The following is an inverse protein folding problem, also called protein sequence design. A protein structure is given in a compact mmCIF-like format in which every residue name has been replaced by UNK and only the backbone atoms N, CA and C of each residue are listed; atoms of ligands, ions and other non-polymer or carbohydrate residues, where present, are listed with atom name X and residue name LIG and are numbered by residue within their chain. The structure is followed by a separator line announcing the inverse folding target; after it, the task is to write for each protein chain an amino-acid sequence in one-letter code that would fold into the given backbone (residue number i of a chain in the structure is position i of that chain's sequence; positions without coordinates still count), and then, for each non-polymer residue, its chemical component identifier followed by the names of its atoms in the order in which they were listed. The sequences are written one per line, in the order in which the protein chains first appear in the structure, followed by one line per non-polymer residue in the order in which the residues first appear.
data_IF_873507198253
#
_entry.id   IF_873507198253
#
_cell.length_a   1.000
_cell.length_b   1.000
_cell.length_c   1.000
_cell.angle_alpha   90.00
_cell.angle_beta   90.00
_cell.angle_gamma   90.00
#
_symmetry.space_group_name_H-M   'P 1'
#
loop_
_entity.id
_entity.type
_entity.pdbx_description
1 polymer ?
#
# COMPACT_ATOMS: atom_id res chain seq x y z
N UNK A 1 -3.36 15.61 1.74
CA UNK A 1 -2.86 14.41 0.89
C UNK A 1 -1.72 13.64 1.37
N UNK A 2 -1.44 12.87 1.46
CA UNK A 2 0.29 12.40 2.17
C UNK A 2 0.57 11.25 0.91
N UNK A 3 1.43 11.36 0.43
CA UNK A 3 1.87 10.89 -0.77
C UNK A 3 3.72 10.26 -0.45
N UNK A 4 4.12 8.80 -1.19
CA UNK A 4 5.06 8.30 -0.91
C UNK A 4 5.37 7.29 -1.78
N UNK A 5 6.76 7.53 -2.91
CA UNK A 5 6.93 6.50 -3.96
C UNK A 5 8.26 5.37 -2.93
N UNK A 6 8.28 4.03 -3.11
CA UNK A 6 9.38 3.57 -3.24
C UNK A 6 9.33 3.03 -1.31
N UNK A 7 10.57 3.32 -0.48
CA UNK A 7 10.30 3.62 0.80
C UNK A 7 9.48 4.51 1.75
N UNK A 8 9.73 5.32 0.70
CA UNK A 8 7.91 6.57 0.94
C UNK A 8 6.59 6.02 0.75
N UNK A 9 6.60 5.27 0.38
CA UNK A 9 5.12 4.52 -0.10
C UNK A 9 4.73 3.05 1.09
N UNK A 10 5.43 2.75 1.51
CA UNK A 10 5.68 1.84 2.68
C UNK A 10 5.04 2.62 4.22
N UNK A 11 5.85 4.05 3.99
CA UNK A 11 5.34 4.77 4.77
C UNK A 11 4.12 5.52 5.15
N UNK A 12 4.06 5.55 3.62
CA UNK A 12 2.71 5.97 3.76
C UNK A 12 1.12 5.28 4.11
N UNK A 13 1.58 3.95 3.28
CA UNK A 13 0.62 3.26 3.56
C UNK A 13 0.67 2.51 5.18
N UNK A 14 1.77 2.28 6.03
CA UNK A 14 1.58 2.41 7.25
C UNK A 14 1.14 3.44 7.81
N UNK A 15 1.07 4.90 7.91
CA UNK A 15 0.69 6.03 8.13
C UNK A 15 -0.97 5.71 8.22
N UNK A 16 -1.68 5.44 6.62
CA UNK A 16 -2.93 5.20 6.57
C UNK A 16 -3.60 4.02 7.70
N UNK A 17 -2.54 3.68 7.95
CA UNK A 17 -3.04 2.09 9.04
C UNK A 17 -2.57 2.60 10.47
N UNK A 18 -1.94 3.54 10.71
CA UNK A 18 -1.42 3.97 11.98
C UNK A 18 -2.10 4.98 12.45
N UNK A 19 -2.34 6.21 11.63
CA UNK A 19 -1.77 7.64 11.86
C UNK A 19 -3.51 7.96 12.43
N UNK A 20 -3.92 8.55 13.54
CA UNK A 20 -4.67 8.86 14.18
C UNK A 20 -5.09 10.64 13.93
N UNK A 21 -4.08 11.47 13.15
CA UNK A 21 -4.11 12.77 12.41
C UNK A 21 -5.42 13.24 11.83
N UNK A 22 -6.02 12.45 11.16
CA UNK A 22 -7.27 12.44 10.25
C UNK A 22 -8.50 12.97 10.66
N UNK A 23 -8.83 11.90 11.79
CA UNK A 23 -9.64 12.83 12.65
C UNK A 23 -9.62 14.21 13.30
N UNK A 24 -8.82 14.80 13.98
CA UNK A 24 -8.62 15.72 13.93
C UNK A 24 -8.96 16.62 12.62
N UNK A 25 -8.28 16.34 11.76
CA UNK A 25 -8.55 17.14 9.88
C UNK A 25 -10.02 17.10 9.69
N UNK A 26 -11.08 15.79 9.72
CA UNK A 26 -12.04 15.76 9.40
C UNK A 26 -13.05 16.50 9.75
N UNK A 27 -13.27 16.86 11.53
CA UNK A 27 -13.34 17.77 12.31
C UNK A 27 -13.27 19.06 11.42
N UNK A 28 -12.76 19.61 10.85
CA UNK A 28 -12.21 20.67 10.17
C UNK A 28 -12.90 20.83 8.71
N UNK A 29 -13.29 19.56 8.21
CA UNK A 29 -13.33 19.36 7.16
C UNK A 29 -12.35 19.52 5.70
N UNK A 30 -11.65 18.83 6.66
CA UNK A 30 -9.79 18.81 5.62
C UNK A 30 -10.22 17.04 5.25
N UNK A 31 -10.40 16.56 4.03
CA UNK A 31 -10.05 15.49 3.43
C UNK A 31 -8.82 14.93 3.70
N UNK A 32 -8.30 13.42 3.68
CA UNK A 32 -7.09 12.97 3.46
C UNK A 32 -6.99 11.99 2.93
N UNK A 33 -6.26 12.35 1.33
CA UNK A 33 -6.41 11.04 0.67
C UNK A 33 -4.37 10.79 0.68
N UNK A 34 -4.69 9.14 0.88
CA UNK A 34 -3.05 8.61 0.63
C UNK A 34 -2.64 8.32 -0.66
N UNK A 35 -1.31 8.22 -1.02
CA UNK A 35 -0.96 8.09 -2.80
C UNK A 35 0.26 6.86 -2.42
N UNK A 36 0.32 5.44 -2.65
CA UNK A 36 0.87 4.78 -2.12
C UNK A 36 1.56 4.14 -3.62
N UNK A 37 2.58 4.59 -3.92
CA UNK A 37 3.19 4.24 -5.15
C UNK A 37 4.45 3.30 -5.10
N UNK A 38 4.25 2.40 -5.97
CA UNK A 38 5.15 1.09 -5.97
C UNK A 38 5.99 0.68 -4.41
N UNK A 39 5.40 1.01 -3.27
CA UNK A 39 6.57 0.61 -2.52
C UNK A 39 6.82 -1.14 -2.64
N UNK A 40 7.54 -1.40 -1.59
CA UNK A 40 8.82 -2.57 -1.80
C UNK A 40 7.92 -3.83 -0.98
N UNK A 41 7.17 -3.38 -0.11
CA UNK A 41 6.16 -4.62 0.92
C UNK A 41 5.04 -3.47 1.58
N UNK A 42 3.97 -4.46 1.86
CA UNK A 42 2.76 -3.76 2.58
C UNK A 42 2.70 -4.47 3.81
N UNK A 43 1.90 -3.88 4.47
CA UNK A 43 1.62 -4.58 6.08
C UNK A 43 -0.12 -5.07 5.90
N UNK A 44 -0.02 -6.18 6.01
CA UNK A 44 -1.57 -7.12 5.88
C UNK A 44 -2.44 -7.18 7.34
N UNK A 45 -3.43 -7.38 7.15
CA UNK A 45 -4.36 -7.45 8.74
C UNK A 45 -4.43 -8.57 8.97
N UNK A 46 -4.46 -9.62 8.16
CA UNK A 46 -4.23 -11.07 8.30
C UNK A 46 -3.27 -11.99 7.93
N UNK A 47 -2.95 -13.22 8.58
CA UNK A 47 -1.89 -13.84 8.28
C UNK A 47 -1.85 -14.48 6.94
N UNK A 48 -2.94 -14.14 5.91
CA UNK A 48 -2.56 -14.70 4.83
C UNK A 48 -1.41 -14.13 3.83
N UNK A 49 -0.82 -14.57 3.03
CA UNK A 49 -0.06 -14.50 1.88
C UNK A 49 -0.35 -14.99 0.79
N UNK A 50 0.40 -13.84 -0.38
CA UNK A 50 0.56 -14.36 -1.77
C UNK A 50 0.83 -15.85 -2.22
N UNK A 51 2.20 -15.95 -1.26
CA UNK A 51 3.18 -17.23 -1.25
C UNK A 51 2.68 -17.86 -0.16
N UNK A 52 1.62 -18.77 0.27
CA UNK A 52 1.92 -19.81 1.53
C UNK A 52 3.23 -20.47 2.06
N UNK A 53 4.23 -20.99 0.83
CA UNK A 53 4.58 -21.42 1.43
C UNK A 53 5.99 -21.47 1.82
N UNK A 54 6.59 -19.95 1.13
CA UNK A 54 7.48 -18.97 1.94
C UNK A 54 7.23 -18.52 3.44
N UNK A 55 5.63 -18.09 3.15
CA UNK A 55 5.30 -17.76 4.95
C UNK A 55 5.26 -18.22 5.99
N UNK A 56 4.99 -19.80 5.36
CA UNK A 56 4.92 -20.90 6.04
C UNK A 56 6.55 -21.52 6.63
N UNK A 57 7.46 -21.09 5.83
CA UNK A 57 8.71 -21.30 6.04
C UNK A 57 9.67 -19.71 7.07
N UNK A 58 9.05 -18.71 7.05
CA UNK A 58 9.22 -17.72 7.64
C UNK A 58 9.26 -17.00 8.99
N UNK A 59 9.87 -17.60 9.61
CA UNK A 59 9.32 -17.07 11.09
C UNK A 59 9.54 -14.89 10.97
N UNK A 60 8.37 -14.95 12.13
CA UNK A 60 8.52 -13.20 12.14
C UNK A 60 7.48 -13.04 10.83
N UNK A 61 6.80 -13.68 9.84
CA UNK A 61 6.76 -13.17 8.32
C UNK A 61 5.24 -11.86 8.55
N UNK A 62 4.93 -11.93 9.85
CA UNK A 62 3.44 -11.58 10.29
C UNK A 62 3.52 -10.41 11.02
N UNK A 63 5.26 -10.03 11.54
CA UNK A 63 5.28 -9.12 12.22
C UNK A 63 5.15 -7.56 11.55
N UNK A 64 5.42 -6.51 12.51
CA UNK A 64 5.28 -4.91 11.83
C UNK A 64 6.22 -5.11 11.00
N UNK A 65 5.82 -3.89 10.58
CA UNK A 65 6.06 -3.48 9.23
C UNK A 65 5.53 -4.30 8.12
N UNK A 66 5.53 -5.86 8.14
CA UNK A 66 4.92 -7.02 7.15
C UNK A 66 3.32 -7.35 7.63
N UNK A 67 3.09 -7.30 8.88
CA UNK A 67 1.58 -7.77 9.36
C UNK A 67 1.37 -7.22 10.76
N UNK A 68 0.63 -7.80 11.31
CA UNK A 68 -0.18 -7.37 12.86
C UNK A 68 0.28 -7.93 14.28
N UNK A 69 1.65 -8.28 13.78
CA UNK A 69 1.75 -9.76 14.76
C UNK A 69 3.07 -8.16 15.15
N UNK A 70 3.76 -8.51 16.70
CA UNK A 70 4.56 -7.39 17.52
C UNK A 70 5.00 -6.07 17.18
N UNK A 71 3.24 -5.45 17.08
CA UNK A 71 3.23 -3.81 16.74
C UNK A 71 4.08 -2.99 17.70
N UNK A 72 4.58 -2.02 17.65
CA UNK A 72 5.09 -0.70 17.92
C UNK A 72 3.79 -0.27 19.94
N UNK A 73 4.70 -0.23 20.72
CA UNK A 73 3.79 0.40 21.77
C UNK A 73 2.45 1.26 20.95
N UNK A 74 3.02 2.41 20.48
CA UNK A 74 2.07 3.41 19.99
C UNK A 74 0.50 2.73 19.18
N UNK A 75 0.53 1.58 18.65
CA UNK A 75 -0.58 0.84 18.12
C UNK A 75 -1.02 -0.21 19.06
N UNK A 76 -0.42 0.08 20.36
CA UNK A 76 -1.27 -1.07 21.50
C UNK A 76 -2.49 -0.78 21.85
N UNK A 77 -3.35 0.38 21.74
CA UNK A 77 -4.32 0.83 22.11
C UNK A 77 -5.57 0.68 20.65
N UNK A 78 -5.25 0.05 19.93
CA UNK A 78 -6.15 -0.90 18.51
C UNK A 78 -5.66 -2.01 18.43
N UNK A 79 -6.85 -3.02 18.20
CA UNK A 79 -6.91 -4.18 17.52
C UNK A 79 -6.23 -3.98 16.64
N UNK A 80 -5.95 -5.23 15.71
CA UNK A 80 -5.85 -5.48 14.46
C UNK A 80 -7.19 -5.14 13.49
N UNK A 81 -8.26 -5.82 13.87
CA UNK A 81 -9.69 -5.24 13.37
C UNK A 81 -9.86 -4.00 13.55
N UNK A 82 -9.86 -3.20 14.38
CA UNK A 82 -9.99 -1.98 14.46
C UNK A 82 -9.11 -1.06 13.59
N UNK A 83 -7.73 -1.47 13.38
CA UNK A 83 -6.99 -0.93 12.68
C UNK A 83 -7.36 -0.82 11.24
N UNK A 84 -7.98 -2.00 10.60
CA UNK A 84 -8.47 -2.25 9.20
C UNK A 84 -9.78 -1.79 9.27
N UNK A 85 -10.68 -1.77 9.60
CA UNK A 85 -11.70 -1.02 9.65
C UNK A 85 -11.43 0.44 9.22
N UNK A 86 -10.88 1.49 9.83
CA UNK A 86 -10.37 2.15 9.89
C UNK A 86 -9.60 2.61 8.48
N UNK A 87 -8.65 1.75 8.03
CA UNK A 87 -7.94 1.57 7.34
C UNK A 87 -8.83 1.70 5.91
N UNK A 88 -9.84 0.63 5.74
CA UNK A 88 -10.95 0.53 4.78
C UNK A 88 -11.73 1.43 4.54
N UNK A 89 -12.05 2.23 5.19
CA UNK A 89 -12.65 3.73 4.97
C UNK A 89 -12.27 5.10 4.51
N UNK A 90 -10.43 4.92 4.50
CA UNK A 90 -9.96 5.99 3.47
C UNK A 90 -9.46 6.17 2.15
N UNK A 91 -9.46 6.93 1.86
CA UNK A 91 -9.27 7.49 0.50
C UNK A 91 -7.91 7.07 0.26
N UNK A 92 -7.34 5.67 -0.37
CA UNK A 92 -5.86 5.28 -0.44
C UNK A 92 -5.98 5.05 -1.76
N UNK A 93 -4.83 5.81 -2.82
CA UNK A 93 -4.96 5.36 -4.00
C UNK A 93 -3.36 4.82 -4.39
N UNK A 94 -3.57 3.20 -4.74
CA UNK A 94 -2.05 2.44 -4.86
C UNK A 94 -1.52 3.23 -6.57
N UNK A 95 -0.54 3.52 -6.77
CA UNK A 95 0.23 3.94 -7.93
C UNK A 95 1.02 2.85 -8.33
N UNK A 96 0.82 1.98 -9.18
CA UNK A 96 1.45 0.93 -9.34
C UNK A 96 1.91 0.67 -10.81
N UNK A 97 4.04 1.12 -11.01
CA UNK A 97 4.25 0.85 -12.38
C UNK A 97 3.91 -0.65 -13.06
N UNK A 98 3.63 -0.52 -14.46
CA UNK A 98 3.45 -1.85 -15.19
C UNK A 98 4.84 -2.25 -15.51
N UNK A 99 6.13 -1.70 -15.46
CA UNK A 99 7.21 -2.06 -15.86
C UNK A 99 7.82 -2.14 -14.04
N UNK A 100 7.59 -1.90 -12.84
CA UNK A 100 8.24 -2.29 -11.60
C UNK A 100 8.21 -3.80 -11.17
N UNK A 101 8.80 -4.82 -12.24
CA UNK A 101 8.93 -5.86 -11.93
C UNK A 101 9.99 -6.90 -12.00
N UNK A 102 11.31 -5.90 -11.92
CA UNK A 102 12.45 -6.65 -11.62
C UNK A 102 12.79 -6.98 -10.32
N UNK A 103 12.69 -8.63 -10.01
CA UNK A 103 12.75 -9.17 -8.86
C UNK A 103 14.41 -8.92 -8.36
N UNK A 104 15.11 -8.26 -9.00
CA UNK A 104 17.04 -8.50 -8.24
C UNK A 104 16.69 -7.20 -8.24
N UNK A 105 15.95 -6.03 -8.49
CA UNK A 105 16.57 -5.00 -8.08
C UNK A 105 16.68 -4.17 -6.89
N UNK A 106 18.07 -3.56 -6.76
CA UNK A 106 18.60 -2.92 -5.73
C UNK A 106 18.21 -2.88 -4.63
N UNK A 107 17.16 -1.91 -4.74
CA UNK A 107 16.53 -1.49 -3.43
C UNK A 107 15.15 -2.07 -3.04
N UNK A 108 14.95 -3.15 -3.93
CA UNK A 108 13.41 -4.20 -3.39
C UNK A 108 13.61 -4.58 -2.28
N UNK A 109 13.06 -4.96 -1.32
CA UNK A 109 12.97 -5.95 -0.10
C UNK A 109 13.08 -7.03 -0.28
N UNK A 110 14.10 -8.10 -0.39
CA UNK A 110 14.01 -9.50 -0.89
C UNK A 110 14.56 -10.58 0.58
N UNK A 111 13.55 -9.72 1.89
CA UNK A 111 13.72 -10.77 2.89
C UNK A 111 12.62 -11.93 2.93
N UNK A 112 12.39 -13.02 3.59
CA UNK A 112 11.04 -14.01 3.47
C UNK A 112 10.01 -13.46 3.73
N UNK A 113 9.96 -12.22 4.24
CA UNK A 113 8.55 -11.61 4.83
C UNK A 113 8.12 -11.01 3.25
N UNK A 114 9.02 -10.35 2.85
CA UNK A 114 8.17 -9.37 1.38
C UNK A 114 8.36 -10.27 0.46
N UNK A 115 9.06 -11.35 0.09
CA UNK A 115 8.86 -12.72 -0.82
C UNK A 115 7.52 -13.21 -0.83
N UNK A 116 7.19 -13.64 0.56
CA UNK A 116 5.80 -13.85 0.94
C UNK A 116 5.01 -13.11 -0.16
N UNK A 117 4.79 -12.16 -0.72
CA UNK A 117 3.88 -11.34 -1.06
C UNK A 117 4.01 -11.08 -2.11
N UNK A 118 5.10 -11.37 -2.82
CA UNK A 118 4.84 -11.84 -4.51
C UNK A 118 6.72 -11.42 -4.91
N UNK A 119 7.08 -11.60 -6.11
CA UNK A 119 8.44 -11.77 -6.85
C UNK A 119 9.02 -10.25 -6.74
N UNK A 120 8.11 -9.45 -7.25
CA UNK A 120 8.25 -7.93 -7.29
C UNK A 120 7.25 -6.67 -6.91
N UNK A 121 7.48 -5.40 -6.83
CA UNK A 121 6.50 -4.65 -6.50
C UNK A 121 5.27 -4.45 -7.44
N UNK A 122 5.24 -4.70 -8.64
CA UNK A 122 4.13 -4.67 -9.01
C UNK A 122 3.21 -5.61 -8.57
N UNK A 123 3.76 -7.10 -8.58
CA UNK A 123 2.83 -8.06 -8.27
C UNK A 123 2.42 -8.02 -6.65
N UNK A 124 3.13 -7.71 -5.80
CA UNK A 124 3.06 -7.22 -4.58
C UNK A 124 1.78 -6.23 -4.09
N UNK A 125 1.88 -5.59 -5.20
CA UNK A 125 0.78 -4.17 -4.82
C UNK A 125 -0.73 -4.35 -5.50
N UNK A 126 -0.85 -5.55 -6.37
CA UNK A 126 -1.82 -6.00 -7.08
C UNK A 126 -2.52 -6.81 -5.82
N UNK A 127 -1.74 -7.79 -5.52
CA UNK A 127 -1.62 -8.59 -4.35
C UNK A 127 -2.78 -8.49 -2.94
N UNK A 128 -2.00 -7.15 -2.79
CA UNK A 128 -2.25 -6.80 -1.56
C UNK A 128 -3.52 -5.68 -1.57
N UNK A 129 -3.94 -5.48 -3.23
CA UNK A 129 -5.29 -5.01 -3.15
C UNK A 129 -6.61 -5.96 -3.64
N UNK A 130 -6.08 -6.91 -3.91
CA UNK A 130 -6.89 -7.94 -4.12
C UNK A 130 -7.12 -8.58 -2.44
N UNK A 131 -6.25 -8.69 -1.62
CA UNK A 131 -6.55 -9.26 -0.36
C UNK A 131 -7.74 -7.84 0.30
N UNK A 132 -7.59 -7.46 0.09
CA UNK A 132 -8.00 -5.27 0.76
C UNK A 132 -9.85 -5.81 -0.02
N UNK A 133 -9.65 -5.97 -0.99
CA UNK A 133 -11.39 -5.63 -2.22
C UNK A 133 -12.31 -6.99 -1.35
N UNK A 134 -11.42 -7.71 -0.95
CA UNK A 134 -12.27 -9.13 -0.15
C UNK A 134 -12.60 -9.22 1.17
N UNK A 135 -12.18 -7.91 1.73
CA UNK A 135 -12.51 -7.78 2.96
C UNK A 135 -13.87 -7.39 2.95
N UNK A 136 -14.42 -7.71 4.59
CA UNK A 136 -15.72 -7.43 4.57
C UNK A 136 -16.44 -5.60 4.31
N UNK A 137 -17.23 -5.47 3.57
CA UNK A 137 -17.61 -4.12 2.77
C UNK A 137 -16.69 -4.19 1.50
N UNK A 138 -15.84 -4.49 1.52
CA UNK A 138 -14.51 -4.20 0.53
C UNK A 138 -13.87 -3.05 1.53
N UNK A 139 -13.29 -2.17 0.02
CA UNK A 139 -12.50 -1.15 0.47
C UNK A 139 -13.00 -0.12 -0.84
N UNK A 140 -14.35 0.79 -0.62
CA UNK A 140 -15.60 1.38 -1.39
C UNK A 140 -14.32 2.62 -1.67
N UNK A 141 -13.59 2.86 -1.02
CA UNK A 141 -12.71 4.30 -1.14
C UNK A 141 -10.89 4.46 -1.77
N UNK A 142 -10.72 2.88 -1.86
CA UNK A 142 -9.55 2.67 -2.74
C UNK A 142 -9.71 2.46 -3.95
N UNK A 143 -8.38 2.94 -4.64
CA UNK A 143 -8.12 2.50 -5.99
C UNK A 143 -7.05 2.06 -6.09
N UNK A 144 -6.48 1.45 -7.49
CA UNK A 144 -5.53 0.87 -8.12
C UNK A 144 -5.32 1.48 -9.31
N UNK A 145 -4.22 2.36 -9.41
CA UNK A 145 -3.94 2.84 -10.96
C UNK A 145 -3.01 2.43 -11.06
N UNK A 146 -2.83 1.39 -12.41
CA UNK A 146 -1.49 0.95 -12.75
C UNK A 146 -1.01 2.52 -14.08
N UNK A 147 0.45 2.13 -13.60
CA UNK A 147 1.18 3.71 -14.86
C UNK A 147 2.15 2.48 -16.15
N UNK A 148 1.08 2.72 -17.05
CA UNK A 148 1.65 2.36 -18.18
C UNK A 148 3.20 2.65 -18.41
N UNK A 149 3.75 1.51 -18.72
CA UNK A 149 5.40 1.96 -19.24
C UNK A 149 6.64 2.33 -18.36
N UNK A 150 5.99 2.89 -16.99
CA UNK A 150 6.59 2.94 -15.91
C UNK A 150 7.14 1.72 -14.39
N UNK A 151 8.56 1.84 -14.44
CA UNK A 151 9.28 0.70 -13.51
C UNK A 151 9.22 1.59 -12.30
N UNK A 152 10.25 1.45 -11.63
CA UNK A 152 10.86 1.79 -10.47
C UNK A 152 11.34 3.22 -10.21
N UNK A 153 10.80 4.42 -11.29
CA UNK A 153 11.38 5.42 -10.98
C UNK A 153 10.09 6.67 -10.36
N UNK A 154 10.69 7.28 -9.32
CA UNK A 154 9.61 8.34 -8.30
C UNK A 154 9.08 9.34 -9.31
N UNK A 155 10.12 10.13 -9.76
CA UNK A 155 9.66 11.16 -10.81
C UNK A 155 8.52 10.57 -12.01
N UNK A 156 8.88 9.81 -12.54
CA UNK A 156 8.71 8.92 -14.02
C UNK A 156 6.59 8.99 -13.07
N UNK A 157 6.99 8.21 -11.98
CA UNK A 157 5.45 7.44 -11.20
C UNK A 157 4.57 8.99 -10.70
N UNK A 158 5.01 9.93 -10.49
CA UNK A 158 4.31 10.99 -9.78
C UNK A 158 4.35 12.43 -10.63
N UNK A 159 5.09 12.51 -11.85
CA UNK A 159 4.42 13.08 -13.18
C UNK A 159 3.76 12.80 -14.26
N UNK A 160 3.35 11.62 -13.89
CA UNK A 160 2.84 10.53 -14.97
C UNK A 160 1.30 11.03 -15.33
N UNK A 161 0.34 11.10 -16.07
CA UNK A 161 -1.37 11.00 -16.36
C UNK A 161 -1.81 10.51 -14.92
N UNK A 162 -1.52 9.55 -14.46
CA UNK A 162 -2.35 8.90 -12.94
C UNK A 162 -1.44 9.34 -11.98
N UNK A 163 -0.55 9.51 -12.08
CA UNK A 163 0.11 10.48 -10.51
C UNK A 163 -0.43 11.65 -10.31
N UNK A 164 -0.51 12.54 -11.13
CA UNK A 164 -0.60 13.77 -11.44
C UNK A 164 -2.38 14.11 -11.05
N UNK A 165 -3.36 12.94 -11.67
CA UNK A 165 -4.73 12.73 -11.01
C UNK A 165 -4.63 12.03 -9.49
N UNK A 166 -3.70 11.67 -9.50
CA UNK A 166 -4.01 11.01 -8.14
C UNK A 166 -3.72 12.16 -6.75
N UNK A 167 -2.88 13.30 -7.32
CA UNK A 167 -2.05 14.04 -6.31
C UNK A 167 -2.32 15.19 -6.32
N UNK A 168 -3.76 15.38 -7.90
CA UNK A 168 -4.20 16.73 -7.86
C UNK A 168 -5.28 16.57 -8.90
N UNK A 169 -5.84 15.66 -8.52
CA UNK A 169 -6.96 15.75 -9.51
C UNK A 169 -6.94 16.07 -10.81
N UNK A 170 -5.80 16.10 -11.68
CA UNK A 170 -5.65 16.48 -12.79
C UNK A 170 -6.42 15.39 -13.58
N UNK A 171 -7.17 15.32 -14.75
CA UNK A 171 -8.11 14.47 -15.46
C UNK A 171 -6.99 13.80 -16.33
N UNK A 172 -7.01 12.08 -16.73
CA UNK A 172 -6.25 11.56 -18.05
C UNK A 172 -5.61 10.35 -17.58
N UNK A 173 -5.70 10.12 -15.98
CA UNK A 173 -5.78 8.52 -15.48
C UNK A 173 -6.86 7.70 -16.35
N UNK A 174 -6.69 6.34 -17.19
CA UNK A 174 -7.85 5.68 -17.71
C UNK A 174 -8.69 6.22 -18.91
N UNK A 175 -8.11 7.51 -19.55
CA UNK A 175 -9.28 7.64 -20.85
C UNK A 175 -8.60 6.85 -21.90
N UNK A 176 -7.60 5.55 -21.56
CA UNK A 176 -7.26 4.99 -22.70
C UNK A 176 -7.55 3.79 -22.33
N UNK A 177 -8.63 3.01 -22.14
CA UNK A 177 -9.42 2.23 -22.10
C UNK A 177 -10.10 1.54 -22.86
#
# INVERSE_FOLDING_TARGET
MVAGHSGGGQVVQRYAIAGKGETALSRQHIDVRYVVANPSSYAYFSADRPVPAIAASCPGYNNWKYGMGDRPPYLADATPAALEQRYVEREVIYLLGTLDTNPKHSALDKSCMAEAQGPYRYARGHAYVDAMAKRDHGTPNHRVWDVPGVGHDGDKMLTSKCGLAALFDIPGCGAER
#
